data_IF_738782724563
#
_entry.id   IF_738782724563
#
_cell.length_a   1.000
_cell.length_b   1.000
_cell.length_c   1.000
_cell.angle_alpha   90.00
_cell.angle_beta   90.00
_cell.angle_gamma   90.00
#
_symmetry.space_group_name_H-M   'P 1'
#
loop_
_entity.id
_entity.type
_entity.pdbx_description
1 polymer ?
#
# COMPACT_ATOMS: atom_id res chain seq x y z
N UNK A 1 20.08 -11.37 -18.33
CA UNK A 1 18.52 -11.96 -18.66
C UNK A 1 17.79 -10.79 -18.21
N UNK A 2 17.69 -9.95 -17.37
CA UNK A 2 16.85 -8.68 -16.64
C UNK A 2 16.57 -7.81 -17.80
N UNK A 3 17.63 -7.73 -18.39
CA UNK A 3 18.13 -6.69 -19.82
C UNK A 3 17.36 -7.11 -20.70
N UNK A 4 17.11 -8.89 -21.53
CA UNK A 4 16.55 -9.38 -22.05
C UNK A 4 14.99 -8.85 -22.23
N UNK A 5 14.24 -9.08 -20.55
CA UNK A 5 13.17 -9.39 -20.34
C UNK A 5 12.73 -7.31 -20.73
N UNK A 6 13.59 -6.41 -20.02
CA UNK A 6 13.16 -5.39 -20.42
C UNK A 6 12.98 -5.06 -21.88
N UNK A 7 13.49 -5.12 -22.67
CA UNK A 7 14.20 -4.98 -24.28
C UNK A 7 13.13 -5.58 -25.03
N UNK A 8 11.82 -6.63 -24.28
CA UNK A 8 10.61 -6.80 -24.82
C UNK A 8 9.41 -6.56 -23.85
N UNK A 9 10.05 -5.52 -22.92
CA UNK A 9 8.47 -4.81 -22.21
C UNK A 9 8.01 -5.62 -20.96
N UNK A 10 9.04 -6.04 -20.50
CA UNK A 10 8.54 -6.88 -19.19
C UNK A 10 9.26 -5.57 -18.22
N UNK A 11 8.24 -5.78 -16.65
CA UNK A 11 9.01 -5.60 -15.47
C UNK A 11 9.43 -6.34 -14.71
N UNK A 12 10.60 -7.08 -14.83
CA UNK A 12 11.46 -7.78 -13.83
C UNK A 12 11.59 -7.66 -12.56
N UNK A 13 11.14 -8.61 -11.66
CA UNK A 13 11.32 -8.06 -10.21
C UNK A 13 12.51 -9.11 -9.82
N UNK A 14 13.49 -8.74 -9.10
CA UNK A 14 14.61 -9.51 -8.07
C UNK A 14 14.06 -9.35 -6.77
N UNK A 15 14.30 -10.66 -6.54
CA UNK A 15 13.88 -11.01 -5.08
C UNK A 15 14.38 -12.30 -4.97
N UNK A 16 15.07 -12.48 -3.53
CA UNK A 16 15.16 -13.66 -2.83
C UNK A 16 13.79 -14.74 -2.78
N UNK A 17 14.51 -16.04 -3.23
CA UNK A 17 13.46 -17.23 -2.43
C UNK A 17 12.98 -17.23 -1.12
N UNK A 18 11.32 -17.10 -1.82
CA UNK A 18 10.64 -17.42 -0.33
C UNK A 18 9.50 -17.98 -0.72
N UNK A 19 8.28 -18.64 0.39
CA UNK A 19 7.33 -19.14 -0.04
C UNK A 19 6.71 -17.80 -0.38
N UNK A 20 5.67 -18.29 -1.93
CA UNK A 20 5.09 -17.09 -2.42
C UNK A 20 5.64 -16.02 -2.91
N UNK A 21 6.53 -16.01 -2.78
CA UNK A 21 7.51 -14.64 -3.27
C UNK A 21 7.14 -12.89 -2.60
N UNK A 22 6.78 -12.28 -3.65
CA UNK A 22 5.95 -10.81 -3.52
C UNK A 22 4.54 -11.36 -3.78
N UNK A 23 4.06 -11.09 -4.80
CA UNK A 23 2.92 -10.61 -4.99
C UNK A 23 2.05 -11.96 -4.66
N UNK A 24 2.54 -13.25 -5.55
CA UNK A 24 1.27 -14.23 -4.35
C UNK A 24 1.53 -13.98 -2.96
N UNK A 25 2.16 -13.77 -2.54
CA UNK A 25 2.33 -14.04 -0.75
C UNK A 25 1.06 -12.21 -0.09
N UNK A 26 1.39 -11.29 -0.71
CA UNK A 26 0.80 -10.06 -0.52
C UNK A 26 -0.55 -10.35 -0.57
N UNK A 27 -1.15 -10.95 -1.81
CA UNK A 27 -2.37 -11.37 -2.49
C UNK A 27 -2.89 -12.26 -1.77
N UNK A 28 -2.89 -13.51 -1.11
CA UNK A 28 -3.60 -14.06 -0.21
C UNK A 28 -3.54 -13.75 1.09
N UNK A 29 -2.56 -12.50 1.57
CA UNK A 29 -2.75 -12.01 2.64
C UNK A 29 -4.02 -11.27 2.64
N UNK A 30 -4.16 -9.87 1.94
CA UNK A 30 -5.06 -9.64 1.44
C UNK A 30 -6.59 -10.22 1.27
N UNK A 31 -6.65 -10.86 0.17
CA UNK A 31 -7.87 -12.16 -0.09
C UNK A 31 -8.44 -12.64 1.36
N UNK A 32 -7.63 -13.61 1.62
CA UNK A 32 -7.71 -14.40 3.43
C UNK A 32 -8.58 -12.96 4.40
N UNK A 33 -7.93 -12.21 4.23
CA UNK A 33 -8.62 -10.61 5.16
C UNK A 33 -9.73 -10.09 4.84
N UNK A 34 -10.41 -10.14 2.86
CA UNK A 34 -11.65 -9.76 2.75
C UNK A 34 -12.41 -10.91 3.22
N UNK A 35 -11.86 -12.22 2.85
CA UNK A 35 -12.60 -13.40 3.41
C UNK A 35 -13.47 -13.26 4.89
N UNK A 36 -12.43 -13.01 5.51
CA UNK A 36 -12.48 -13.29 7.33
C UNK A 36 -13.53 -12.17 7.48
N UNK A 37 -14.02 -10.82 6.83
CA UNK A 37 -14.78 -9.55 6.91
C UNK A 37 -16.41 -10.21 6.21
N UNK A 38 -16.43 -11.01 5.40
CA UNK A 38 -17.66 -11.49 5.40
C UNK A 38 -18.04 -12.58 6.27
N UNK A 39 -17.26 -13.12 6.88
CA UNK A 39 -16.99 -14.51 8.03
C UNK A 39 -17.53 -14.13 9.21
N UNK A 40 -16.59 -12.31 9.57
CA UNK A 40 -17.27 -12.03 10.89
C UNK A 40 -18.35 -10.97 10.66
N UNK A 41 -18.95 -10.94 9.76
CA UNK A 41 -20.32 -10.24 9.19
C UNK A 41 -20.18 -8.78 9.26
N UNK A 42 -18.74 -8.06 9.23
CA UNK A 42 -18.76 -6.80 9.20
C UNK A 42 -19.36 -6.24 7.39
N UNK A 43 -19.24 -6.84 6.64
CA UNK A 43 -19.47 -6.52 5.01
C UNK A 43 -20.65 -7.29 4.50
N UNK A 44 -20.78 -6.94 3.63
CA UNK A 44 -21.04 -7.62 1.83
C UNK A 44 -20.10 -7.70 1.17
N UNK A 45 -20.13 -9.10 0.67
CA UNK A 45 -18.63 -9.35 -0.49
C UNK A 45 -18.85 -8.18 -1.30
N UNK A 46 -20.02 -8.07 -1.76
CA UNK A 46 -20.09 -6.21 -2.59
C UNK A 46 -19.39 -5.22 -1.90
N UNK A 47 -19.82 -4.99 -0.83
CA UNK A 47 -19.54 -4.17 -0.39
C UNK A 47 -17.63 -3.86 0.08
N UNK A 48 -17.55 -4.85 0.71
CA UNK A 48 -15.70 -5.63 0.76
C UNK A 48 -15.48 -5.09 -0.45
N UNK A 49 -16.01 -5.90 -1.99
CA UNK A 49 -15.12 -5.21 -3.17
C UNK A 49 -15.58 -4.03 -3.68
N UNK A 50 -16.43 -2.85 -3.16
CA UNK A 50 -16.70 -1.69 -3.40
C UNK A 50 -15.56 -1.09 -2.80
N UNK A 51 -15.58 -1.15 -1.49
CA UNK A 51 -14.16 -0.56 -0.61
C UNK A 51 -12.59 -1.02 -1.20
N UNK A 52 -12.46 -1.95 -2.07
CA UNK A 52 -11.25 -2.43 -2.27
C UNK A 52 -11.01 -1.80 -3.50
N UNK A 53 -12.13 -1.31 -4.50
CA UNK A 53 -11.84 -0.61 -5.93
C UNK A 53 -11.94 0.90 -5.59
N UNK A 54 -12.70 1.29 -5.02
CA UNK A 54 -12.81 2.83 -4.84
C UNK A 54 -11.64 3.46 -3.43
N UNK A 55 -12.19 2.48 -2.80
CA UNK A 55 -10.98 2.87 -1.36
C UNK A 55 -9.40 2.71 -1.66
N UNK A 56 -8.67 1.69 -1.67
CA UNK A 56 -7.30 1.66 -1.64
C UNK A 56 -6.75 1.35 -2.92
N UNK A 57 -7.48 0.19 -3.50
CA UNK A 57 -6.90 -0.76 -4.68
C UNK A 57 -6.12 -0.06 -5.73
N UNK A 58 -7.34 1.32 -6.05
CA UNK A 58 -6.34 1.97 -7.84
C UNK A 58 -5.57 2.70 -6.90
N UNK A 59 -5.17 2.72 -5.74
CA UNK A 59 -4.07 3.53 -5.09
C UNK A 59 -2.84 3.21 -5.29
N UNK A 60 -2.50 1.33 -4.75
CA UNK A 60 -1.42 0.69 -5.21
C UNK A 60 -0.97 0.80 -6.66
N UNK A 61 -1.65 1.16 -8.01
CA UNK A 61 -1.22 1.35 -9.10
C UNK A 61 -0.48 2.13 -9.12
N UNK A 62 -0.78 3.04 -8.78
CA UNK A 62 -0.02 4.89 -8.51
C UNK A 62 1.19 4.47 -7.66
N UNK A 63 0.79 4.43 -6.49
CA UNK A 63 2.42 4.10 -5.46
C UNK A 63 2.31 2.69 -4.79
N UNK A 64 3.47 2.40 -4.60
CA UNK A 64 3.40 0.97 -4.29
C UNK A 64 3.01 0.64 -3.06
N UNK A 65 3.13 -0.86 -1.91
CA UNK A 65 2.36 -0.50 -0.62
C UNK A 65 3.14 0.19 0.18
N UNK A 66 5.21 0.23 -0.27
CA UNK A 66 5.59 0.61 0.98
C UNK A 66 6.05 2.17 0.17
N UNK A 67 6.05 2.36 -0.42
CA UNK A 67 6.04 3.93 -1.26
C UNK A 67 4.44 4.62 -0.21
N UNK A 68 3.25 3.88 -0.41
CA UNK A 68 2.12 4.42 0.04
C UNK A 68 2.32 4.74 1.41
N UNK A 69 2.91 3.55 2.42
CA UNK A 69 3.15 3.88 3.99
C UNK A 69 4.12 5.06 3.94
N UNK A 70 5.02 5.44 2.89
CA UNK A 70 6.26 6.46 3.57
C UNK A 70 5.31 7.99 2.85
N UNK A 71 4.24 7.97 1.98
CA UNK A 71 2.98 9.10 1.58
C UNK A 71 2.40 9.43 2.56
N UNK A 72 1.96 8.27 3.56
CA UNK A 72 1.02 8.61 4.73
C UNK A 72 1.57 9.14 5.74
N UNK A 73 2.83 8.19 6.37
CA UNK A 73 3.45 8.33 7.26
C UNK A 73 3.57 7.15 8.18
N UNK A 74 4.54 6.40 8.11
CA UNK A 74 4.96 5.23 8.93
C UNK A 74 4.24 5.20 10.62
N UNK A 75 4.50 6.34 10.94
CA UNK A 75 3.42 6.41 12.27
C UNK A 75 2.39 6.15 12.15
N UNK A 76 1.51 6.71 11.53
CA UNK A 76 0.18 6.09 11.10
C UNK A 76 -0.01 4.80 11.31
N UNK A 77 1.09 3.71 10.14
CA UNK A 77 0.81 2.56 10.35
C UNK A 77 1.12 2.34 12.01
N UNK A 78 1.88 2.42 12.17
CA UNK A 78 2.38 1.89 13.61
C UNK A 78 1.42 2.23 14.95
N UNK A 79 0.60 3.16 14.53
CA UNK A 79 -0.20 3.66 15.70
C UNK A 79 -1.66 2.37 15.23
N UNK A 80 -2.20 2.94 13.63
CA UNK A 80 -3.14 1.86 13.49
C UNK A 80 -3.24 0.34 14.02
N UNK A 81 -1.72 -0.42 13.71
CA UNK A 81 -1.29 -1.58 13.97
C UNK A 81 -1.43 -2.22 15.16
N UNK A 82 -0.59 -1.17 16.24
CA UNK A 82 -1.32 -1.35 17.74
C UNK A 82 -2.52 -1.13 18.03
N UNK A 83 -3.97 -0.22 17.34
CA UNK A 83 -4.79 -0.36 17.77
C UNK A 83 -5.62 -1.49 17.19
N UNK A 84 -5.44 -1.97 16.23
CA UNK A 84 -5.62 -2.90 15.46
C UNK A 84 -5.69 -4.45 16.34
N UNK A 85 -4.48 -4.53 16.34
CA UNK A 85 -4.07 -5.57 17.16
C UNK A 85 -4.44 -6.04 18.61
N UNK A 86 -4.42 -4.84 19.62
CA UNK A 86 -5.54 -4.75 21.10
C UNK A 86 -6.74 -4.65 20.58
N UNK A 87 -7.65 -4.16 19.72
CA UNK A 87 -8.71 -4.49 19.34
C UNK A 87 -9.31 -5.11 19.30
N UNK A 88 -8.49 -6.62 18.20
CA UNK A 88 -9.09 -7.52 17.63
C UNK A 88 -8.31 -8.65 18.36
N UNK A 89 -6.98 -8.45 19.27
CA UNK A 89 -6.91 -9.80 19.46
C UNK A 89 -5.35 -10.58 18.82
N UNK A 90 -5.76 -10.21 17.94
CA UNK A 90 -5.28 -10.81 16.53
C UNK A 90 -3.67 -9.92 16.18
N UNK A 91 -2.66 -10.87 16.22
CA UNK A 91 -1.58 -10.90 15.78
C UNK A 91 -0.95 -10.71 14.31
N UNK A 92 -2.04 -10.88 13.69
CA UNK A 92 -2.15 -11.01 12.34
C UNK A 92 -2.09 -9.36 11.52
N UNK A 93 -2.52 -8.22 12.86
CA UNK A 93 -1.94 -7.00 12.55
C UNK A 93 -1.16 -6.15 13.29
N UNK A 94 -0.43 -7.14 14.22
CA UNK A 94 1.19 -6.52 14.60
C UNK A 94 2.03 -5.77 13.73
N UNK A 95 2.24 -4.73 13.98
CA UNK A 95 3.73 -4.17 13.53
C UNK A 95 4.88 -5.23 13.24
N UNK A 96 5.52 -5.39 12.44
CA UNK A 96 6.74 -5.91 11.76
C UNK A 96 8.02 -4.97 12.79
N UNK A 97 9.04 -5.34 12.79
CA UNK A 97 10.00 -5.21 13.36
C UNK A 97 10.11 -3.33 12.70
N UNK A 98 10.12 -4.02 11.79
CA UNK A 98 10.89 -2.49 10.63
C UNK A 98 9.97 -1.48 10.76
N UNK A 99 8.66 -1.10 10.98
CA UNK A 99 8.18 -0.07 11.73
C UNK A 99 8.05 0.27 12.27
N UNK A 100 8.53 -0.65 13.67
CA UNK A 100 8.93 -0.26 14.71
C UNK A 100 10.51 0.52 15.07
N UNK A 101 11.04 -0.50 14.10
CA UNK A 101 12.44 0.78 13.85
C UNK A 101 12.26 2.00 12.96
N UNK A 102 11.66 2.17 12.19
CA UNK A 102 11.40 2.93 11.53
C UNK A 102 11.00 4.60 12.39
N UNK A 103 9.78 3.78 12.96
CA UNK A 103 9.12 4.93 13.95
C UNK A 103 10.41 5.54 15.41
N UNK A 104 11.24 4.48 15.91
CA UNK A 104 12.17 4.99 16.96
C UNK A 104 13.60 5.65 16.02
N UNK A 105 13.57 5.57 14.96
CA UNK A 105 14.59 6.22 14.58
C UNK A 105 14.15 7.60 13.13
N UNK A 106 12.68 8.07 13.72
CA UNK A 106 11.82 9.46 12.97
C UNK A 106 12.44 9.17 11.43
N UNK A 107 11.81 7.70 10.76
CA UNK A 107 12.00 7.32 9.51
C UNK A 107 10.92 7.27 9.03
N UNK A 108 9.49 8.25 8.59
CA UNK A 108 8.30 8.26 8.76
C UNK A 108 7.88 8.06 7.47
N UNK A 109 8.73 8.37 6.20
CA UNK A 109 8.41 8.80 4.78
C UNK A 109 8.75 9.96 4.84
N UNK A 110 7.94 10.65 3.86
CA UNK A 110 8.30 12.06 3.09
C UNK A 110 7.93 13.03 4.27
N UNK A 111 7.64 13.10 5.10
CA UNK A 111 7.83 14.18 6.43
C UNK A 111 8.59 14.05 7.26
N UNK A 112 9.94 12.75 7.50
CA UNK A 112 11.05 12.84 7.60
C UNK A 112 12.15 12.82 6.51
N UNK A 113 11.99 13.10 5.12
CA UNK A 113 12.74 12.78 3.78
C UNK A 113 12.93 11.84 3.84
N UNK A 114 12.75 10.59 5.02
CA UNK A 114 13.16 9.07 4.71
C UNK A 114 12.10 7.93 5.51
N UNK A 115 11.94 6.88 4.61
CA UNK A 115 11.32 5.77 5.01
C UNK A 115 11.08 4.47 5.02
N UNK A 116 10.87 3.78 3.86
CA UNK A 116 11.47 2.82 3.14
C UNK A 116 11.76 3.12 1.93
N UNK A 117 11.43 4.22 1.56
CA UNK A 117 12.30 5.14 0.27
C UNK A 117 13.32 6.14 0.97
N UNK A 118 13.89 6.93 0.10
CA UNK A 118 15.03 8.19 0.12
C UNK A 118 14.40 9.65 -0.46
N UNK A 119 13.80 10.29 0.41
CA UNK A 119 13.06 11.47 -0.51
C UNK A 119 14.40 12.50 0.11
N UNK A 120 15.44 12.53 0.82
CA UNK A 120 16.05 13.98 1.24
C UNK A 120 16.60 14.51 0.07
N UNK A 121 16.53 14.81 -1.24
CA UNK A 121 16.95 15.68 -2.25
C UNK A 121 15.40 15.80 -3.40
N UNK A 122 14.73 15.25 -2.93
CA UNK A 122 12.91 15.47 -3.38
C UNK A 122 12.48 16.56 -3.59
N UNK A 123 11.96 17.24 -4.51
CA UNK A 123 10.95 18.35 -4.31
C UNK A 123 9.29 17.69 -3.95
N UNK A 124 9.08 17.34 -2.78
CA UNK A 124 8.50 16.57 -2.14
C UNK A 124 7.03 17.35 -2.20
N UNK A 125 6.41 18.26 -3.22
CA UNK A 125 5.44 19.34 -3.47
C UNK A 125 5.60 19.05 -4.87
N UNK A 126 6.16 18.88 -5.43
CA UNK A 126 5.96 18.67 -7.24
C UNK A 126 5.73 16.90 -7.09
N UNK A 127 6.55 16.10 -6.37
CA UNK A 127 6.11 14.12 -6.28
C UNK A 127 4.98 14.47 -6.17
N UNK A 128 4.12 15.01 -5.06
CA UNK A 128 2.77 14.69 -4.13
C UNK A 128 1.94 15.35 -5.13
N UNK A 129 1.80 16.56 -6.08
CA UNK A 129 0.99 16.82 -7.29
C UNK A 129 0.95 15.90 -8.39
N UNK A 130 2.43 15.31 -8.58
CA UNK A 130 2.28 14.39 -9.70
C UNK A 130 1.83 13.17 -9.64
N UNK A 131 1.75 12.51 -8.19
CA UNK A 131 0.98 11.52 -7.51
C UNK A 131 -1.05 11.50 -7.78
N UNK A 132 -0.88 12.99 -7.03
CA UNK A 132 -2.00 13.35 -6.91
C UNK A 132 -2.78 13.39 -8.58
N UNK A 133 -2.30 14.01 -9.57
CA UNK A 133 -2.52 13.97 -10.65
C UNK A 133 -2.69 12.33 -11.27
N UNK A 134 -1.65 11.49 -10.88
CA UNK A 134 -1.82 10.45 -11.24
C UNK A 134 -3.15 9.25 -10.90
N UNK A 135 -3.41 9.33 -9.79
CA UNK A 135 -4.60 9.34 -8.87
C UNK A 135 -5.38 9.66 -9.69
N UNK A 136 -5.85 10.59 -10.49
CA UNK A 136 -6.63 11.53 -11.10
C UNK A 136 -7.29 10.73 -12.32
N UNK A 137 -6.24 10.83 -13.42
CA UNK A 137 -5.70 10.29 -14.43
C UNK A 137 -6.46 8.54 -14.20
N UNK A 138 -5.90 7.88 -13.19
CA UNK A 138 -6.05 6.34 -12.78
C UNK A 138 -8.17 6.51 -12.67
N UNK A 139 -8.73 6.93 -11.76
CA UNK A 139 -9.88 6.99 -11.48
C UNK A 139 -11.23 7.53 -12.97
N UNK A 140 -10.16 8.59 -13.75
CA UNK A 140 -11.12 8.83 -15.30
C UNK A 140 -10.65 7.27 -15.87
N UNK A 141 -9.82 6.79 -16.06
CA UNK A 141 -9.53 5.98 -17.10
C UNK A 141 -10.66 4.53 -16.15
N UNK A 142 -10.62 4.54 -14.93
CA UNK A 142 -11.64 3.60 -14.90
C UNK A 142 -13.08 3.79 -14.32
N UNK A 143 -13.49 4.51 -15.15
CA UNK A 143 -14.73 5.46 -14.69
C UNK A 143 -15.08 5.62 -13.93
N UNK A 144 -14.38 5.96 -12.65
CA UNK A 144 -14.84 5.96 -11.09
C UNK A 144 -14.48 7.78 -10.92
N UNK A 145 -14.71 8.61 -11.84
CA UNK A 145 -15.06 9.81 -11.51
C UNK A 145 -16.39 10.22 -10.64
N UNK A 146 -16.19 11.20 -9.49
CA UNK A 146 -17.54 11.41 -9.18
C UNK A 146 -18.59 12.52 -10.74
N UNK A 147 -19.76 12.27 -10.02
CA UNK A 147 -20.70 13.01 -11.09
C UNK A 147 -20.02 14.96 -10.61
N UNK A 148 -20.37 14.86 -12.19
CA UNK A 148 -19.94 16.79 -12.21
C UNK A 148 -21.58 16.99 -11.26
N UNK A 149 -21.16 17.63 -10.13
CA UNK A 149 -22.00 19.00 -9.58
C UNK A 149 -22.57 19.86 -10.34
#
# INVERSE_FOLDING_TARGET
LKQILENIGKVPIVCSASPGYIVPRIQALAMNEAARLVEEGVASAEDIDKATKYGFGFRFAVLGLLEFIDWGGGDILYYASQYMTKATGENRFAAPKIINDNMKENRNGLKDGKGFLNYENLDVKKYQENRLLAFVEMLKHLDKMPPKG
#
